data_IF_239817295084
#
_entry.id   IF_239817295084
#
_cell.length_a   1.000
_cell.length_b   1.000
_cell.length_c   1.000
_cell.angle_alpha   90.00
_cell.angle_beta   90.00
_cell.angle_gamma   90.00
#
_symmetry.space_group_name_H-M   'P 1'
#
loop_
_entity.id
_entity.type
_entity.pdbx_description
1 polymer ?
#
# COMPACT_ATOMS: atom_id res chain seq x y z
N UNK A 1 -4.29 23.73 -14.19
CA UNK A 1 -4.20 22.00 -14.32
C UNK A 1 -4.38 21.07 -12.93
N UNK A 2 -6.48 21.43 -12.69
CA UNK A 2 -6.41 20.36 -11.91
C UNK A 2 -5.70 18.67 -11.98
N UNK A 3 -4.61 18.68 -11.42
CA UNK A 3 -3.95 17.38 -11.60
C UNK A 3 -4.45 16.68 -11.20
N UNK A 4 -4.85 15.10 -11.91
CA UNK A 4 -5.64 14.07 -10.63
C UNK A 4 -4.73 13.50 -9.62
N UNK A 5 -6.10 13.40 -8.92
CA UNK A 5 -5.46 12.58 -7.33
C UNK A 5 -4.56 11.06 -7.66
N UNK A 6 -4.33 11.09 -6.76
CA UNK A 6 -3.24 9.51 -6.61
C UNK A 6 -3.83 8.62 -6.25
N UNK A 7 -4.93 9.06 -6.10
CA UNK A 7 -6.01 7.78 -5.65
C UNK A 7 -6.95 7.56 -7.02
N UNK A 8 -6.66 8.53 -8.01
CA UNK A 8 -7.61 8.28 -9.27
C UNK A 8 -6.32 7.41 -10.33
N UNK A 9 -4.84 8.00 -10.32
CA UNK A 9 -3.88 7.22 -10.92
C UNK A 9 -4.21 5.59 -10.61
N UNK A 10 -4.12 5.27 -9.37
CA UNK A 10 -4.02 4.36 -8.78
C UNK A 10 -5.37 3.38 -9.12
N UNK A 11 -6.76 3.84 -8.74
CA UNK A 11 -7.43 3.32 -9.36
C UNK A 11 -7.33 2.97 -11.17
N UNK A 12 -6.90 3.58 -11.99
CA UNK A 12 -6.25 3.43 -12.88
C UNK A 12 -5.51 2.16 -13.56
N UNK A 13 -4.47 2.43 -12.37
CA UNK A 13 -3.31 1.06 -12.68
C UNK A 13 -3.85 -0.35 -12.05
N UNK A 14 -5.04 -0.01 -11.33
CA UNK A 14 -5.77 -1.12 -11.28
C UNK A 14 -7.43 -1.81 -12.18
N UNK A 15 -7.15 -0.84 -13.56
CA UNK A 15 -7.83 -1.31 -14.86
C UNK A 15 -7.24 -2.23 -15.45
N UNK A 16 -5.39 -2.27 -15.34
CA UNK A 16 -5.09 -3.39 -15.99
C UNK A 16 -4.23 -4.35 -15.33
N UNK A 17 -4.22 -4.18 -14.07
CA UNK A 17 -3.32 -4.84 -12.86
C UNK A 17 -3.87 -5.25 -11.86
N UNK A 18 -3.31 -6.31 -11.09
CA UNK A 18 -3.53 -7.28 -9.87
C UNK A 18 -2.86 -7.02 -9.24
N UNK A 19 -1.51 -6.64 -9.22
CA UNK A 19 -0.20 -5.45 -8.22
C UNK A 19 -0.98 -4.92 -6.70
N UNK A 20 -0.99 -5.48 -5.63
CA UNK A 20 -1.04 -4.83 -4.89
C UNK A 20 -0.09 -2.97 -4.70
N UNK A 21 -0.66 -2.27 -4.29
CA UNK A 21 -0.20 -0.97 -4.05
C UNK A 21 -0.24 -0.79 -2.69
N UNK A 22 1.01 -0.15 -2.09
CA UNK A 22 1.14 -0.15 -1.12
C UNK A 22 1.93 1.74 -1.42
N UNK A 23 0.86 2.24 -0.39
CA UNK A 23 0.80 4.26 0.19
C UNK A 23 1.52 4.04 1.04
N UNK A 24 2.69 4.37 1.06
CA UNK A 24 3.77 4.63 1.96
C UNK A 24 3.51 6.69 2.24
N UNK A 25 3.16 6.46 3.66
CA UNK A 25 3.57 7.67 4.40
C UNK A 25 4.67 8.69 4.63
N UNK A 26 4.70 9.52 3.91
CA UNK A 26 6.43 10.31 4.43
C UNK A 26 6.81 10.23 6.13
N UNK A 27 8.19 9.52 5.85
CA UNK A 27 8.34 8.65 7.58
C UNK A 27 8.34 7.45 7.63
N UNK A 28 7.32 6.89 6.82
CA UNK A 28 7.43 5.43 7.07
C UNK A 28 8.18 4.48 5.95
N UNK A 29 8.91 3.13 5.99
CA UNK A 29 8.94 2.63 5.44
C UNK A 29 9.02 0.90 5.60
N UNK A 30 9.94 0.24 4.53
CA UNK A 30 9.50 -1.44 4.47
C UNK A 30 10.86 -2.07 4.79
N UNK A 31 10.50 -2.54 6.29
CA UNK A 31 11.80 -3.74 6.19
C UNK A 31 11.18 -4.57 5.89
N UNK A 32 12.58 -5.30 5.29
CA UNK A 32 12.72 -6.69 5.01
C UNK A 32 13.26 -7.89 5.54
N UNK A 33 13.16 -8.46 6.44
CA UNK A 33 13.78 -9.50 7.13
C UNK A 33 13.63 -11.29 7.00
N UNK A 34 14.34 -11.73 6.56
CA UNK A 34 14.13 -13.06 5.86
C UNK A 34 13.08 -13.79 5.35
N UNK A 35 11.71 -13.84 5.90
CA UNK A 35 10.91 -13.95 5.09
C UNK A 35 9.44 -13.22 5.45
N UNK A 36 9.74 -11.78 6.24
CA UNK A 36 8.67 -10.88 6.39
C UNK A 36 9.27 -9.29 5.92
N UNK A 37 7.81 -8.67 5.46
CA UNK A 37 8.14 -7.47 5.17
C UNK A 37 7.20 -6.74 6.13
N UNK A 38 7.57 -6.04 6.85
CA UNK A 38 7.24 -5.10 7.64
C UNK A 38 6.98 -3.54 7.78
N UNK A 39 5.77 -2.96 7.81
CA UNK A 39 5.92 -1.74 8.09
C UNK A 39 5.96 -0.94 9.31
N UNK A 40 7.21 -0.36 9.00
CA UNK A 40 7.88 0.82 9.83
C UNK A 40 7.73 2.27 9.50
N UNK A 41 7.85 2.96 11.05
CA UNK A 41 7.72 4.11 10.57
C UNK A 41 6.45 4.61 11.58
N UNK A 42 6.43 5.75 11.96
CA UNK A 42 4.97 6.00 12.92
C UNK A 42 3.43 6.24 12.67
N UNK A 43 3.31 6.25 10.84
CA UNK A 43 2.27 6.39 10.24
C UNK A 43 1.71 5.26 9.81
N UNK A 44 0.66 4.79 9.65
CA UNK A 44 0.34 3.99 8.81
C UNK A 44 0.02 4.26 7.14
N UNK A 45 -0.15 2.65 7.06
CA UNK A 45 0.26 2.80 5.19
C UNK A 45 -1.23 2.70 4.72
N UNK A 46 -1.51 3.11 3.62
CA UNK A 46 -2.68 2.57 2.87
C UNK A 46 -2.90 1.38 1.94
N UNK A 47 -3.49 0.75 1.71
CA UNK A 47 -3.17 -0.56 0.75
C UNK A 47 -4.66 -0.29 -0.64
N UNK A 48 -4.38 -0.50 -1.55
CA UNK A 48 -5.27 -0.77 -2.23
C UNK A 48 -4.88 -2.11 -3.30
N UNK A 49 -6.12 -2.64 -3.29
CA UNK A 49 -6.19 -3.75 -4.08
C UNK A 49 -7.71 -3.27 -5.09
N UNK A 50 -7.07 -3.84 -6.51
CA UNK A 50 -8.16 -3.93 -7.32
C UNK A 50 -9.59 -4.76 -7.13
N UNK A 51 -10.61 -3.99 -7.10
CA UNK A 51 -12.26 -4.13 -6.79
C UNK A 51 -12.09 -4.05 -4.97
N UNK A 52 -11.45 -3.31 -4.53
CA UNK A 52 -11.42 -3.90 -3.10
C UNK A 52 -11.24 -1.92 -2.12
N UNK A 53 -12.16 -1.16 -1.39
CA UNK A 53 -11.98 -0.33 -1.29
C UNK A 53 -10.54 -0.42 -0.52
N UNK A 54 -9.82 0.68 -0.63
CA UNK A 54 -8.65 1.01 0.35
C UNK A 54 -8.75 0.48 1.69
N UNK A 55 -7.66 0.33 2.36
CA UNK A 55 -7.79 -0.40 3.64
C UNK A 55 -6.65 0.24 4.51
N UNK A 56 -6.39 0.74 5.70
CA UNK A 56 -5.26 0.96 6.30
C UNK A 56 -4.34 -0.02 7.16
N UNK A 57 -3.45 -0.15 7.25
CA UNK A 57 -2.50 -1.08 7.84
C UNK A 57 -1.72 -0.08 8.71
N UNK A 58 -1.33 -0.70 9.93
CA UNK A 58 -0.63 0.20 11.07
C UNK A 58 0.74 -0.64 11.17
N UNK A 59 1.69 0.61 11.92
CA UNK A 59 3.15 0.32 11.85
C UNK A 59 3.68 -1.19 12.50
N UNK A 60 4.30 -1.72 12.28
CA UNK A 60 3.96 -3.08 12.75
C UNK A 60 3.54 -4.57 11.64
N UNK A 61 2.55 -3.85 10.65
CA UNK A 61 2.17 -4.81 10.01
C UNK A 61 3.08 -5.46 8.94
N UNK A 62 3.20 -6.91 9.09
CA UNK A 62 3.61 -7.89 7.86
C UNK A 62 2.79 -7.87 6.92
N UNK A 63 2.84 -7.59 6.26
CA UNK A 63 2.46 -7.19 4.36
C UNK A 63 2.43 -8.64 3.75
N UNK A 64 3.55 -9.70 4.01
CA UNK A 64 3.15 -10.76 3.62
C UNK A 64 1.50 -11.54 3.94
N UNK A 65 0.91 -10.94 4.98
CA UNK A 65 -0.42 -11.27 5.33
C UNK A 65 -1.16 -10.99 4.07
N UNK A 66 -1.07 -9.87 3.25
CA UNK A 66 -1.86 -9.27 2.32
C UNK A 66 -1.56 -10.54 1.08
N UNK A 67 -0.42 -11.45 0.90
CA UNK A 67 -0.39 -12.14 -0.30
C UNK A 67 -0.53 -13.58 -0.45
N UNK A 68 -1.44 -14.18 0.73
CA UNK A 68 -2.06 -15.26 1.11
C UNK A 68 -3.56 -15.35 0.48
#
# INVERSE_FOLDING_TARGET
HMGESREIRIKEFHKFNDQIVIGLREGSYLQTQENNIILKGLNTARVFKKNCDPLEIEPEFNLIKLLN
#
